data_IF_287397551671
#
_entry.id   IF_287397551671
#
_cell.length_a   1.000
_cell.length_b   1.000
_cell.length_c   1.000
_cell.angle_alpha   90.00
_cell.angle_beta   90.00
_cell.angle_gamma   90.00
#
_symmetry.space_group_name_H-M   'P 1'
#
loop_
_entity.id
_entity.type
_entity.pdbx_description
1 polymer ?
#
# COMPACT_ATOMS: atom_id res chain seq x y z
N UNK A 1 7.94 3.59 11.69
CA UNK A 1 6.99 3.84 12.03
C UNK A 1 6.08 3.79 11.00
N UNK A 2 4.84 3.23 11.35
CA UNK A 2 3.53 3.43 9.72
C UNK A 2 2.91 3.94 10.65
N UNK A 3 2.16 5.00 9.87
CA UNK A 3 0.73 6.43 10.00
C UNK A 3 -0.11 5.79 9.08
N UNK A 4 -1.33 5.27 9.31
CA UNK A 4 -2.43 5.19 8.32
C UNK A 4 -2.89 6.66 8.78
N UNK A 5 -3.14 7.23 7.17
CA UNK A 5 -4.30 7.98 6.50
C UNK A 5 -5.56 8.12 7.05
N UNK A 6 -6.31 9.29 7.65
CA UNK A 6 -7.68 8.94 7.75
C UNK A 6 -8.90 8.60 7.17
N UNK A 7 -8.23 8.81 5.58
CA UNK A 7 -9.28 8.34 4.31
C UNK A 7 -8.89 6.94 4.10
N UNK A 8 -7.64 6.13 4.85
CA UNK A 8 -7.30 4.82 4.71
C UNK A 8 -6.62 4.54 3.27
N UNK A 9 -6.46 5.74 2.50
CA UNK A 9 -5.61 5.59 1.08
C UNK A 9 -3.79 6.23 1.27
N UNK A 10 -3.55 6.06 2.24
CA UNK A 10 -2.04 5.83 2.34
C UNK A 10 -1.40 5.28 3.93
N UNK A 11 -0.45 4.93 3.73
CA UNK A 11 0.45 4.28 4.41
C UNK A 11 1.80 5.24 5.01
N UNK A 12 2.14 5.79 5.17
CA UNK A 12 3.55 6.55 5.66
C UNK A 12 4.19 5.83 6.64
N UNK A 13 5.64 6.06 6.05
CA UNK A 13 6.60 5.25 6.81
C UNK A 13 7.03 6.77 7.78
N UNK A 14 7.69 6.94 9.18
CA UNK A 14 8.04 7.96 9.41
C UNK A 14 9.65 8.57 8.59
N UNK A 15 10.12 7.50 8.00
CA UNK A 15 11.50 7.92 7.15
C UNK A 15 11.23 8.90 5.85
N UNK A 16 9.80 8.71 5.88
CA UNK A 16 9.25 10.02 4.25
C UNK A 16 9.01 8.56 3.38
N UNK A 17 8.99 7.73 3.17
CA UNK A 17 8.21 6.54 2.55
C UNK A 17 6.84 6.62 2.23
N UNK A 18 6.28 6.62 1.42
CA UNK A 18 4.77 6.53 1.53
C UNK A 18 3.93 5.30 0.30
N UNK A 19 3.22 4.78 1.15
CA UNK A 19 2.34 3.54 0.10
C UNK A 19 1.08 4.18 -0.35
N UNK A 20 0.37 4.44 -1.33
CA UNK A 20 -0.64 5.22 -1.62
C UNK A 20 -1.41 4.16 -2.57
N UNK A 21 -2.82 4.06 -2.25
CA UNK A 21 -3.91 3.73 -3.33
C UNK A 21 -4.30 5.01 -4.23
N UNK A 22 -3.80 5.00 -5.33
CA UNK A 22 -4.26 5.87 -6.45
C UNK A 22 -5.70 6.15 -6.97
N UNK A 23 -5.89 7.31 -7.74
CA UNK A 23 -7.72 7.45 -8.06
C UNK A 23 -7.87 6.22 -8.73
N UNK A 24 -7.07 5.41 -9.95
CA UNK A 24 -7.25 4.46 -10.66
C UNK A 24 -6.79 2.76 -10.10
N UNK A 25 -6.83 3.33 -8.71
CA UNK A 25 -6.82 1.71 -8.18
C UNK A 25 -5.37 0.78 -8.13
N UNK A 26 -4.45 2.09 -8.69
CA UNK A 26 -2.95 0.83 -8.06
C UNK A 26 -2.53 1.48 -7.00
N UNK A 27 -1.71 0.55 -6.60
CA UNK A 27 -0.66 0.58 -5.68
C UNK A 27 0.28 1.22 -5.98
N UNK A 28 0.95 2.44 -5.22
CA UNK A 28 2.09 3.40 -5.44
C UNK A 28 3.24 3.66 -4.06
N UNK A 29 4.23 2.86 -4.44
CA UNK A 29 5.62 3.63 -3.39
C UNK A 29 5.83 4.70 -3.49
N UNK A 30 5.90 5.58 -2.77
CA UNK A 30 6.40 6.94 -3.08
C UNK A 30 7.11 7.35 -2.40
N UNK A 31 8.79 7.48 -3.04
CA UNK A 31 9.88 8.22 -2.20
C UNK A 31 10.63 9.39 -2.66
N UNK A 32 11.07 11.06 -2.37
CA UNK A 32 11.53 11.69 -2.42
C UNK A 32 10.57 12.08 -3.87
N UNK A 33 11.30 12.25 -5.05
CA UNK A 33 10.63 12.63 -6.14
C UNK A 33 10.21 11.79 -7.04
N UNK A 34 10.16 10.16 -6.63
CA UNK A 34 10.04 9.16 -8.07
C UNK A 34 8.57 8.46 -7.17
N UNK A 35 7.76 7.76 -8.19
CA UNK A 35 6.69 7.07 -7.42
C UNK A 35 6.65 5.62 -8.36
N UNK A 36 6.84 4.68 -7.66
CA UNK A 36 6.85 2.67 -8.79
C UNK A 36 5.72 2.18 -8.29
N UNK A 37 4.67 1.74 -9.42
CA UNK A 37 3.26 1.33 -9.36
C UNK A 37 3.66 0.12 -8.75
N UNK A 38 3.42 -1.10 -7.98
CA UNK A 38 3.42 -2.07 -7.09
C UNK A 38 2.21 -3.02 -7.79
N UNK A 39 1.27 -2.57 -7.79
CA UNK A 39 -0.14 -3.34 -8.51
C UNK A 39 -0.90 -2.60 -8.41
N UNK A 40 -2.11 -3.32 -9.19
CA UNK A 40 -3.19 -2.84 -9.81
C UNK A 40 -4.30 -3.87 -9.46
N UNK A 41 -5.32 -2.80 -9.24
CA UNK A 41 -6.61 -4.28 -8.42
C UNK A 41 -8.33 -2.99 -9.50
N UNK A 42 -8.58 -4.10 -9.81
CA UNK A 42 -10.09 -3.84 -10.43
C UNK A 42 -10.99 -2.97 -9.46
N UNK A 43 -11.00 -2.56 -8.32
CA UNK A 43 -11.89 -1.70 -7.30
C UNK A 43 -11.08 -1.23 -6.24
N UNK A 44 -11.66 -0.03 -5.83
CA UNK A 44 -10.99 0.54 -5.16
C UNK A 44 -10.62 0.10 -3.41
N UNK A 45 -11.25 -0.45 -3.11
CA UNK A 45 -11.79 -1.80 -2.16
C UNK A 45 -10.75 -2.45 -2.11
N UNK A 46 -10.38 -3.63 -2.87
CA UNK A 46 -9.60 -4.21 -3.29
C UNK A 46 -8.26 -3.83 -2.97
N UNK A 47 -7.77 -2.76 -3.20
CA UNK A 47 -6.55 -1.75 -3.70
C UNK A 47 -6.43 -1.34 -1.65
N UNK A 48 -7.91 -0.96 -1.04
CA UNK A 48 -7.56 -0.48 0.12
C UNK A 48 -7.19 -1.84 0.91
N UNK A 49 -7.68 -2.89 0.43
CA UNK A 49 -7.55 -4.09 1.32
C UNK A 49 -6.44 -4.82 1.67
N UNK A 50 -5.36 -4.40 0.00
CA UNK A 50 -3.92 -4.75 0.03
C UNK A 50 -3.00 -3.83 1.01
N UNK A 51 -3.43 -2.85 1.15
CA UNK A 51 -3.12 -1.78 1.48
C UNK A 51 -3.23 -2.27 3.70
N UNK A 52 -3.74 -2.83 4.08
CA UNK A 52 -4.78 -3.17 5.21
C UNK A 52 -3.62 -4.38 5.08
N UNK A 53 -3.26 -5.21 4.22
CA UNK A 53 -2.63 -6.65 4.64
C UNK A 53 -0.76 -6.47 4.47
N UNK A 54 -0.49 -4.97 3.75
CA UNK A 54 0.75 -4.26 4.43
C UNK A 54 0.77 -4.03 5.47
N UNK A 55 -0.02 -2.80 6.00
CA UNK A 55 0.08 -2.55 7.10
C UNK A 55 0.29 -4.23 8.21
N UNK A 56 -0.41 -5.25 7.66
CA UNK A 56 -0.24 -6.09 9.01
C UNK A 56 0.35 -7.13 8.75
N UNK A 57 1.16 -7.23 7.94
CA UNK A 57 2.42 -7.82 7.80
C UNK A 57 3.65 -7.02 8.15
N UNK A 58 3.48 -5.51 8.26
CA UNK A 58 4.57 -4.97 8.92
C UNK A 58 4.29 -4.64 10.61
N UNK A 59 3.52 -5.05 10.87
CA UNK A 59 3.39 -5.89 12.47
C UNK A 59 4.08 -6.78 12.68
N UNK A 60 3.96 -7.90 11.77
CA UNK A 60 4.16 -9.22 12.42
C UNK A 60 5.54 -9.52 12.11
N UNK A 61 6.26 -8.81 11.96
CA UNK A 61 8.13 -8.87 11.27
C UNK A 61 8.26 -9.41 10.03
N UNK A 62 7.52 -9.47 9.07
CA UNK A 62 7.52 -9.99 7.88
C UNK A 62 8.54 -9.22 7.34
N UNK A 63 9.78 -9.92 6.51
CA UNK A 63 11.02 -9.62 5.82
C UNK A 63 10.42 -9.04 4.58
N UNK A 64 9.50 -9.73 3.95
CA UNK A 64 8.90 -9.52 2.30
C UNK A 64 7.40 -9.61 2.46
N UNK A 65 6.99 -8.96 1.96
CA UNK A 65 5.35 -8.79 1.51
C UNK A 65 5.64 -8.86 -0.26
N UNK A 66 4.58 -9.80 -0.80
CA UNK A 66 4.37 -9.76 -2.37
C UNK A 66 2.90 -9.44 -2.30
N UNK A 67 3.05 -8.29 -3.45
CA UNK A 67 1.52 -8.12 -3.81
C UNK A 67 0.71 -9.55 -4.39
N UNK A 68 -0.05 -9.51 -3.75
CA UNK A 68 -1.36 -10.27 -4.09
C UNK A 68 -1.69 -9.86 -6.07
N UNK A 69 -2.23 -10.86 -6.32
CA UNK A 69 -3.02 -10.71 -7.26
C UNK A 69 -4.10 -10.21 -7.83
N UNK A 70 -5.07 -9.96 -8.26
CA UNK A 70 -6.56 -8.97 -8.69
C UNK A 70 -7.54 -10.03 -7.99
N UNK A 71 -7.40 -11.50 -8.50
CA UNK A 71 -8.16 -12.53 -7.82
C UNK A 71 -8.13 -12.69 -6.85
N UNK A 72 -6.91 -12.68 -6.32
CA UNK A 72 -6.34 -12.96 -4.59
C UNK A 72 -7.30 -12.04 -3.48
N UNK A 73 -7.22 -10.92 -4.30
CA UNK A 73 -7.70 -9.92 -3.35
C UNK A 73 -9.42 -9.81 -3.05
#
# INVERSE_FOLDING_TARGET
MLIRSQDKTKLVDIAGKTIIVSEVNDIKISYANSSVRLGHYTSKEKAIKVLDMIQESCIDCHIDFQMPQDEEV
#
